data_IF_838490650603
#
_entry.id   IF_838490650603
#
_cell.length_a   1.000
_cell.length_b   1.000
_cell.length_c   1.000
_cell.angle_alpha   90.00
_cell.angle_beta   90.00
_cell.angle_gamma   90.00
#
_symmetry.space_group_name_H-M   'P 1'
#
loop_
_entity.id
_entity.type
_entity.pdbx_description
1 polymer ?
#
# COMPACT_ATOMS: atom_id res chain seq x y z
N UNK A 1 -26.99 -8.48 -47.22
CA UNK A 1 -26.69 -7.54 -46.18
C UNK A 1 -26.93 -8.75 -44.74
N UNK A 2 -25.71 -9.23 -44.80
CA UNK A 2 -25.21 -9.80 -43.50
C UNK A 2 -25.36 -8.97 -42.42
N UNK A 3 -26.39 -9.04 -41.08
CA UNK A 3 -26.18 -8.42 -39.87
C UNK A 3 -25.55 -8.95 -38.95
N UNK A 4 -23.86 -8.27 -38.67
CA UNK A 4 -23.03 -9.05 -37.59
C UNK A 4 -23.85 -8.64 -36.45
N UNK A 5 -24.66 -9.59 -35.97
CA UNK A 5 -24.48 -9.56 -34.26
C UNK A 5 -23.60 -8.70 -33.53
N UNK A 6 -23.61 -7.49 -32.99
CA UNK A 6 -22.51 -7.53 -31.62
C UNK A 6 -22.99 -8.24 -30.68
N UNK A 7 -22.40 -9.16 -30.02
CA UNK A 7 -22.45 -9.99 -28.67
C UNK A 7 -22.35 -9.06 -27.96
N UNK A 8 -23.48 -8.11 -26.95
CA UNK A 8 -23.28 -7.41 -25.93
C UNK A 8 -21.97 -8.19 -24.75
N UNK A 9 -20.98 -8.15 -24.49
CA UNK A 9 -20.63 -8.92 -23.54
C UNK A 9 -21.13 -8.47 -22.07
N UNK A 10 -21.47 -9.68 -21.56
CA UNK A 10 -21.90 -9.64 -20.51
C UNK A 10 -21.12 -9.29 -19.27
N UNK A 11 -21.08 -8.43 -18.49
CA UNK A 11 -20.29 -7.70 -17.84
C UNK A 11 -20.33 -8.61 -16.64
N UNK A 12 -19.73 -9.50 -15.88
CA UNK A 12 -19.29 -10.37 -14.78
C UNK A 12 -19.26 -9.07 -13.50
N UNK A 13 -20.23 -9.57 -12.77
CA UNK A 13 -19.72 -8.82 -11.48
C UNK A 13 -19.09 -9.86 -10.41
N UNK A 14 -18.73 -9.21 -9.42
CA UNK A 14 -17.47 -10.11 -8.39
C UNK A 14 -17.75 -9.26 -7.23
N UNK A 15 -18.45 -10.10 -6.73
CA UNK A 15 -19.18 -9.73 -5.11
C UNK A 15 -17.92 -9.85 -3.95
N UNK A 16 -17.89 -8.72 -3.19
CA UNK A 16 -17.15 -9.10 -1.62
C UNK A 16 -16.99 -10.63 -1.34
N UNK A 17 -15.80 -10.44 -1.05
CA UNK A 17 -15.28 -12.26 -0.30
C UNK A 17 -15.91 -12.42 1.23
N UNK A 18 -15.88 -13.50 2.09
CA UNK A 18 -17.13 -13.41 2.79
C UNK A 18 -16.35 -12.48 3.96
N UNK A 19 -14.39 -12.75 4.13
CA UNK A 19 -13.97 -11.77 4.96
C UNK A 19 -14.14 -9.96 4.90
N UNK A 20 -14.25 -9.58 3.42
CA UNK A 20 -13.86 -8.48 3.11
C UNK A 20 -16.05 -7.71 3.44
N UNK A 21 -16.75 -8.76 4.08
CA UNK A 21 -18.53 -8.28 4.33
C UNK A 21 -18.29 -8.09 5.65
N UNK A 22 -17.09 -7.84 6.73
CA UNK A 22 -16.95 -7.71 8.11
C UNK A 22 -16.99 -6.33 8.17
N UNK A 23 -17.32 -5.55 9.30
CA UNK A 23 -16.95 -4.01 9.96
C UNK A 23 -15.76 -4.19 10.31
N UNK A 24 -14.59 -3.36 10.02
CA UNK A 24 -13.34 -2.65 10.85
C UNK A 24 -13.82 -1.51 11.51
N UNK A 25 -14.26 -1.64 12.76
CA UNK A 25 -14.32 -0.46 13.46
C UNK A 25 -13.24 0.06 14.13
N UNK A 26 -11.94 -0.90 14.40
CA UNK A 26 -10.72 -0.37 14.41
C UNK A 26 -10.55 0.69 13.25
N UNK A 27 -10.29 0.06 12.33
CA UNK A 27 -9.78 1.11 11.14
C UNK A 27 -10.68 2.06 10.83
N UNK A 28 -11.95 2.07 11.29
CA UNK A 28 -12.96 3.48 10.97
C UNK A 28 -12.53 4.60 12.32
N UNK A 29 -11.76 4.10 13.22
CA UNK A 29 -11.57 4.77 14.61
C UNK A 29 -9.73 5.46 13.77
N UNK A 30 -8.72 4.74 13.20
CA UNK A 30 -7.80 5.32 12.22
C UNK A 30 -8.18 5.80 11.64
N UNK A 31 -8.85 5.82 10.38
CA UNK A 31 -9.11 6.52 9.19
C UNK A 31 -9.75 8.10 9.88
N UNK A 32 -10.44 8.22 11.07
CA UNK A 32 -10.86 9.40 11.55
C UNK A 32 -9.29 10.10 12.38
N UNK A 33 -8.88 9.01 12.87
CA UNK A 33 -7.51 9.90 13.74
C UNK A 33 -6.33 11.07 12.21
N UNK A 34 -6.75 9.95 11.31
CA UNK A 34 -5.83 10.23 10.37
C UNK A 34 -6.32 11.50 9.54
N UNK A 35 -7.38 12.33 9.90
CA UNK A 35 -8.15 12.80 9.53
C UNK A 35 -9.19 12.87 8.38
N UNK A 36 -9.81 12.12 7.74
CA UNK A 36 -10.53 11.40 7.09
C UNK A 36 -11.92 11.80 7.35
N UNK A 37 -13.16 12.69 6.77
CA UNK A 37 -14.27 12.89 7.13
C UNK A 37 -15.01 12.53 5.92
N UNK A 38 -15.04 11.70 4.57
CA UNK A 38 -15.47 10.78 3.76
C UNK A 38 -16.30 9.92 4.45
N UNK A 39 -17.48 9.79 4.39
CA UNK A 39 -18.29 8.76 5.00
C UNK A 39 -18.24 7.74 4.29
N UNK A 40 -18.28 7.64 3.07
CA UNK A 40 -17.74 6.53 2.50
C UNK A 40 -16.56 5.42 2.72
N UNK A 41 -15.43 6.43 2.92
CA UNK A 41 -14.34 5.70 3.81
C UNK A 41 -14.76 5.83 5.14
N UNK A 42 -15.76 5.31 5.83
CA UNK A 42 -16.00 5.41 7.26
C UNK A 42 -17.18 4.26 7.47
N UNK A 43 -17.14 3.53 6.58
CA UNK A 43 -18.05 2.69 6.89
C UNK A 43 -17.17 1.31 7.09
N UNK A 44 -16.41 1.13 7.23
CA UNK A 44 -15.84 -0.61 8.20
C UNK A 44 -15.33 -0.67 6.88
N UNK A 45 -15.75 -1.46 6.23
CA UNK A 45 -16.06 -2.03 5.10
C UNK A 45 -15.43 -1.18 3.47
N UNK A 46 -15.34 -2.23 2.22
CA UNK A 46 -15.04 -1.97 0.98
C UNK A 46 -17.03 -1.91 0.56
N UNK A 47 -17.20 -0.66 -0.15
CA UNK A 47 -18.32 -0.77 -1.16
C UNK A 47 -18.75 -1.96 -1.92
N UNK A 48 -19.90 -2.61 -2.15
CA UNK A 48 -19.66 -3.42 -3.03
C UNK A 48 -18.85 -3.17 -4.85
N UNK A 49 -18.99 -2.08 -4.84
CA UNK A 49 -18.42 -1.42 -6.52
C UNK A 49 -17.11 -1.13 -6.03
N UNK A 50 -16.81 -0.75 -5.14
CA UNK A 50 -15.58 -0.88 -4.71
C UNK A 50 -14.49 -2.36 -4.77
N UNK A 51 -15.35 -3.58 -4.10
CA UNK A 51 -15.26 -4.88 -4.45
C UNK A 51 -14.71 -5.27 -6.14
N UNK A 52 -16.18 -4.93 -6.53
CA UNK A 52 -15.70 -5.14 -7.54
C UNK A 52 -15.12 -5.19 -8.39
N UNK A 53 -14.59 -3.74 -8.31
CA UNK A 53 -13.76 -3.20 -8.79
C UNK A 53 -11.92 -3.71 -8.73
N UNK A 54 -12.05 -3.67 -7.67
CA UNK A 54 -10.23 -4.31 -7.13
C UNK A 54 -10.80 -6.35 -7.16
N UNK A 55 -11.58 -6.73 -7.69
CA UNK A 55 -11.92 -8.22 -7.80
C UNK A 55 -11.63 -8.26 -9.24
N UNK A 56 -11.97 -7.58 -10.06
CA UNK A 56 -11.40 -7.30 -11.49
C UNK A 56 -10.01 -7.08 -11.89
N UNK A 57 -9.55 -5.92 -11.07
CA UNK A 57 -8.47 -5.64 -11.04
C UNK A 57 -7.36 -7.22 -10.56
N UNK A 58 -7.29 -7.56 -9.27
CA UNK A 58 -6.99 -8.74 -8.46
C UNK A 58 -6.64 -9.79 -10.08
N UNK A 59 -8.11 -10.16 -10.36
CA UNK A 59 -7.33 -11.40 -11.77
C UNK A 59 -7.31 -10.86 -13.10
N UNK A 60 -6.87 -9.56 -13.37
CA UNK A 60 -6.29 -9.57 -14.38
C UNK A 60 -5.09 -8.84 -13.94
N UNK A 61 -4.83 -9.13 -12.34
CA UNK A 61 -2.79 -8.70 -12.19
C UNK A 61 -2.61 -10.06 -12.39
N UNK A 62 -2.94 -11.14 -11.06
CA UNK A 62 -2.24 -12.47 -11.15
C UNK A 62 -3.63 -13.31 -11.55
N UNK A 63 -3.41 -13.57 -13.07
CA UNK A 63 -4.23 -14.33 -13.62
C UNK A 63 -4.52 -16.04 -13.33
N UNK A 64 -3.42 -16.35 -12.49
CA UNK A 64 -3.10 -17.94 -11.89
C UNK A 64 -4.37 -17.68 -10.40
N UNK A 65 -4.37 -16.41 -9.62
CA UNK A 65 -4.73 -16.68 -8.75
C UNK A 65 -6.51 -16.66 -8.95
N UNK A 66 -7.10 -17.84 -8.21
CA UNK A 66 -8.90 -17.64 -7.96
C UNK A 66 -8.97 -16.69 -7.03
N UNK A 67 -10.05 -15.69 -6.97
CA UNK A 67 -10.59 -14.74 -5.83
C UNK A 67 -10.52 -15.21 -4.59
N UNK A 68 -11.35 -16.20 -4.44
CA UNK A 68 -11.19 -17.11 -2.91
C UNK A 68 -9.91 -17.47 -2.13
N UNK A 69 -8.54 -17.33 -3.00
CA UNK A 69 -7.73 -17.41 -3.03
C UNK A 69 -6.48 -16.45 -2.31
N UNK A 70 -7.13 -15.33 -2.93
CA UNK A 70 -6.33 -14.15 -2.15
C UNK A 70 -6.43 -13.72 -0.28
N UNK A 71 -7.01 -14.23 0.21
CA UNK A 71 -7.02 -14.04 1.56
C UNK A 71 -6.88 -15.72 2.39
N UNK A 72 -6.97 -16.68 1.59
CA UNK A 72 -6.58 -18.08 1.64
C UNK A 72 -5.58 -18.72 3.07
N UNK A 73 -4.58 -17.76 2.91
CA UNK A 73 -3.90 -18.02 4.22
C UNK A 73 -4.02 -16.88 5.50
N UNK A 74 -4.90 -16.39 5.46
CA UNK A 74 -5.77 -15.73 6.60
C UNK A 74 -4.36 -14.29 6.87
N UNK A 75 -4.14 -14.20 7.02
CA UNK A 75 -2.92 -12.91 7.50
C UNK A 75 -3.54 -11.53 8.22
N UNK A 76 -4.37 -11.28 7.27
CA UNK A 76 -5.48 -10.38 8.07
C UNK A 76 -5.89 -10.61 9.78
N UNK A 77 -6.47 -11.89 9.98
CA UNK A 77 -6.90 -12.46 11.15
C UNK A 77 -5.52 -12.53 12.19
N UNK A 78 -4.88 -12.87 11.12
CA UNK A 78 -3.38 -13.22 12.14
C UNK A 78 -2.81 -12.49 12.27
N UNK A 79 -2.63 -11.19 12.05
CA UNK A 79 -1.84 -10.22 12.00
C UNK A 79 -1.16 -9.73 13.61
N UNK A 80 -1.52 -10.04 14.69
CA UNK A 80 -0.97 -9.72 15.84
C UNK A 80 -0.47 -10.73 16.63
N UNK A 81 -0.84 -11.88 15.94
CA UNK A 81 0.37 -13.40 16.34
C UNK A 81 1.91 -12.69 15.86
N UNK A 82 1.97 -12.21 15.02
CA UNK A 82 3.60 -11.46 14.27
C UNK A 82 3.57 -9.88 14.32
N UNK A 83 2.87 -9.24 13.71
CA UNK A 83 3.25 -8.04 13.52
C UNK A 83 3.19 -7.39 15.10
N UNK A 84 2.19 -7.43 15.58
CA UNK A 84 1.79 -7.08 16.93
C UNK A 84 2.87 -6.90 18.28
N UNK A 85 3.39 -8.90 17.82
CA UNK A 85 4.61 -9.14 18.65
C UNK A 85 5.83 -8.44 18.21
N UNK A 86 6.21 -8.06 17.12
CA UNK A 86 7.23 -7.80 16.54
C UNK A 86 7.60 -6.00 16.83
N UNK A 87 6.35 -5.43 16.20
CA UNK A 87 6.07 -3.81 16.87
C UNK A 87 6.64 -3.76 18.53
N UNK A 88 5.70 -4.35 19.77
CA UNK A 88 5.74 -4.29 20.50
C UNK A 88 7.30 -4.49 21.15
N UNK A 89 7.79 -5.86 20.57
CA UNK A 89 9.30 -6.01 20.96
C UNK A 89 9.85 -4.88 20.14
N UNK A 90 10.00 -4.40 18.98
CA UNK A 90 11.21 -3.28 18.55
C UNK A 90 10.62 -1.98 19.44
N UNK A 91 9.66 -1.38 20.46
CA UNK A 91 9.01 -0.72 21.07
C UNK A 91 9.93 -0.87 22.36
N UNK A 92 9.75 -2.06 22.81
CA UNK A 92 10.87 -2.72 23.72
C UNK A 92 12.37 -2.22 23.92
N UNK A 93 12.57 -2.73 22.62
CA UNK A 93 13.82 -2.64 22.26
C UNK A 93 14.79 -1.24 22.26
N UNK A 94 13.58 -0.76 21.23
CA UNK A 94 14.46 0.60 21.34
C UNK A 94 13.96 1.55 22.62
N UNK A 95 13.23 1.12 23.59
CA UNK A 95 13.67 2.02 24.79
C UNK A 95 14.87 1.43 25.49
N UNK A 96 15.22 0.44 25.38
CA UNK A 96 16.67 0.17 25.63
C UNK A 96 17.66 0.56 25.02
N UNK A 97 17.81 0.93 23.86
CA UNK A 97 19.15 0.90 23.69
C UNK A 97 19.62 -0.32 22.45
N UNK A 98 19.00 -0.91 22.41
CA UNK A 98 19.59 -2.41 22.21
C UNK A 98 19.09 -2.51 20.60
N UNK A 99 19.35 -3.53 19.82
CA UNK A 99 19.10 -3.91 18.73
C UNK A 99 18.07 -4.81 18.81
N UNK A 100 16.85 -4.91 17.93
CA UNK A 100 15.85 -5.98 18.13
C UNK A 100 15.87 -6.73 17.81
N UNK A 101 16.18 -7.94 18.76
CA UNK A 101 15.90 -9.50 18.67
C UNK A 101 14.83 -9.95 18.38
N UNK A 102 14.41 -10.71 17.34
CA UNK A 102 12.97 -11.39 17.79
C UNK A 102 13.60 -13.27 17.87
N UNK A 103 13.04 -13.62 18.77
CA UNK A 103 13.80 -14.89 18.82
C UNK A 103 12.70 -15.78 18.30
N UNK A 104 10.99 -15.54 17.65
CA UNK A 104 10.50 -15.96 16.98
C UNK A 104 10.85 -16.03 15.67
N UNK A 105 11.76 -15.16 15.07
CA UNK A 105 12.10 -14.97 13.51
C UNK A 105 13.27 -14.84 13.57
N UNK A 106 14.19 -15.61 12.51
CA UNK A 106 15.35 -15.54 12.42
C UNK A 106 16.51 -14.59 11.83
N UNK A 107 16.13 -13.33 12.08
CA UNK A 107 15.61 -11.88 11.62
C UNK A 107 16.89 -10.98 12.66
N UNK A 108 17.76 -10.60 12.39
CA UNK A 108 18.23 -9.57 13.06
C UNK A 108 18.49 -8.56 12.38
N UNK A 109 18.46 -7.10 12.70
CA UNK A 109 18.53 -5.61 12.11
C UNK A 109 20.13 -5.39 11.85
N UNK A 110 20.92 -5.80 11.03
CA UNK A 110 22.28 -5.15 11.27
C UNK A 110 22.61 -4.30 9.96
N UNK A 111 21.71 -3.23 9.53
CA UNK A 111 22.27 -2.74 8.28
C UNK A 111 22.93 -1.80 9.13
N UNK A 112 24.05 -1.08 8.71
CA UNK A 112 24.87 0.60 8.92
C UNK A 112 23.81 1.47 9.23
N UNK A 113 23.65 2.44 10.02
CA UNK A 113 23.14 3.59 9.96
C UNK A 113 23.51 4.48 9.92
N UNK A 114 23.81 5.92 9.08
CA UNK A 114 25.01 6.76 9.28
C UNK A 114 23.68 8.00 8.83
N UNK A 115 23.68 9.01 9.29
CA UNK A 115 23.09 10.37 9.71
C UNK A 115 23.48 11.15 8.47
N UNK A 116 23.07 11.56 7.66
CA UNK A 116 23.50 12.64 6.47
C UNK A 116 24.07 14.13 6.67
N UNK A 117 23.60 14.52 8.16
CA UNK A 117 24.82 15.78 8.36
C UNK A 117 26.60 14.77 8.56
N UNK A 118 26.60 13.38 8.96
CA UNK A 118 27.94 13.19 9.24
C UNK A 118 28.43 12.26 7.85
N UNK A 119 28.15 12.37 6.72
CA UNK A 119 28.46 11.60 5.79
C UNK A 119 28.56 12.67 4.47
N UNK A 120 29.66 12.71 3.94
CA UNK A 120 29.77 13.50 2.79
C UNK A 120 29.88 12.00 1.59
N UNK A 121 29.76 12.84 0.64
CA UNK A 121 30.06 12.24 -1.20
C UNK A 121 30.96 11.10 -0.76
N UNK A 122 32.23 11.74 -1.35
CA UNK A 122 33.51 10.95 -1.03
C UNK A 122 33.04 9.45 -0.49
N UNK A 123 32.90 9.67 1.26
CA UNK A 123 32.65 8.79 2.27
C UNK A 123 31.63 7.24 1.77
N UNK A 124 30.61 8.24 1.07
CA UNK A 124 29.31 7.84 0.40
C UNK A 124 29.83 6.23 -0.20
N UNK A 125 30.45 6.80 -1.86
CA UNK A 125 31.25 6.08 -2.62
C UNK A 125 32.06 5.29 -2.27
N UNK A 126 32.91 5.58 -1.40
CA UNK A 126 34.12 4.58 -1.03
C UNK A 126 33.78 3.65 0.15
N UNK A 127 32.91 3.88 0.77
CA UNK A 127 32.50 2.87 2.22
C UNK A 127 31.39 2.28 1.93
N UNK A 128 30.18 2.73 1.25
CA UNK A 128 28.97 1.92 0.51
C UNK A 128 28.86 1.51 -1.08
N UNK A 129 28.70 2.75 -1.86
CA UNK A 129 28.93 2.13 -3.10
C UNK A 129 29.73 1.62 -4.05
N UNK A 130 30.88 1.95 -3.94
CA UNK A 130 32.01 1.24 -4.85
C UNK A 130 31.98 -0.11 -4.02
N UNK A 131 32.24 -0.79 -3.10
CA UNK A 131 31.59 -2.22 -1.78
C UNK A 131 30.17 -2.48 -2.54
N UNK A 132 29.09 -2.10 -3.24
CA UNK A 132 27.99 -2.03 -2.98
C UNK A 132 27.83 -3.13 -1.76
N UNK A 133 27.64 -2.15 -0.55
CA UNK A 133 27.21 -2.46 0.57
C UNK A 133 26.18 -1.75 1.45
N UNK A 134 24.99 -2.07 1.12
CA UNK A 134 23.85 -1.42 1.43
C UNK A 134 24.20 -0.96 2.99
N UNK A 135 23.26 0.74 3.44
CA UNK A 135 23.24 1.29 4.48
C UNK A 135 22.08 2.62 4.59
N UNK A 136 21.40 2.40 5.71
CA UNK A 136 20.56 3.51 5.80
C UNK A 136 20.62 5.00 6.12
N UNK A 137 20.75 5.48 4.92
CA UNK A 137 21.01 6.81 5.54
C UNK A 137 19.82 7.69 6.26
N UNK A 138 19.99 8.48 7.51
CA UNK A 138 19.16 9.19 8.55
C UNK A 138 18.93 10.72 8.18
N UNK A 139 18.36 11.21 8.31
CA UNK A 139 18.07 12.92 8.09
C UNK A 139 17.61 13.01 7.04
N UNK A 140 17.57 12.85 6.05
CA UNK A 140 17.72 13.29 4.29
C UNK A 140 16.68 13.71 4.09
N UNK A 141 15.31 13.34 4.66
CA UNK A 141 13.88 13.63 4.40
C UNK A 141 13.52 14.15 5.70
N UNK A 142 14.30 14.73 6.46
CA UNK A 142 13.56 15.65 7.50
C UNK A 142 12.93 16.97 7.67
N UNK A 143 13.54 17.59 6.54
CA UNK A 143 12.85 19.16 6.14
C UNK A 143 11.69 18.79 4.83
N UNK A 144 11.51 17.32 4.78
CA UNK A 144 10.63 16.95 3.04
C UNK A 144 9.31 17.52 3.42
N UNK A 145 8.44 18.57 2.88
CA UNK A 145 6.84 18.70 2.95
C UNK A 145 6.33 17.52 3.21
N UNK A 146 6.52 16.65 2.43
CA UNK A 146 6.00 15.16 2.30
C UNK A 146 5.61 14.67 3.67
N UNK A 147 6.54 14.91 4.71
CA UNK A 147 5.79 14.31 6.34
C UNK A 147 4.86 14.78 6.35
N UNK A 148 3.86 16.18 5.67
CA UNK A 148 2.78 16.64 5.79
C UNK A 148 2.09 16.62 4.66
N UNK A 149 2.08 16.99 3.78
CA UNK A 149 1.37 16.40 2.41
C UNK A 149 0.59 15.31 1.99
N UNK A 150 1.95 14.25 2.63
CA UNK A 150 1.72 12.31 1.87
C UNK A 150 0.57 11.74 3.08
N UNK A 151 -0.14 12.61 3.77
CA UNK A 151 -1.04 12.17 4.66
C UNK A 151 -2.02 11.60 4.05
N UNK A 152 -2.69 10.83 4.39
CA UNK A 152 -3.97 10.10 3.79
C UNK A 152 -5.40 10.90 3.71
N UNK A 153 -5.65 12.06 4.41
CA UNK A 153 -6.27 13.22 3.91
C UNK A 153 -6.11 14.16 2.98
N UNK A 154 -4.98 14.50 3.30
CA UNK A 154 -4.15 15.42 2.31
C UNK A 154 -4.02 14.74 0.62
N UNK A 155 -3.37 13.31 0.78
CA UNK A 155 -3.22 12.72 -0.61
C UNK A 155 -4.95 12.84 -1.14
N UNK A 156 -6.11 12.33 -0.32
CA UNK A 156 -7.49 12.64 -0.98
C UNK A 156 -7.61 13.57 -1.45
N UNK A 157 -7.67 14.71 -0.67
CA UNK A 157 -8.37 16.09 -1.06
C UNK A 157 -7.68 16.44 -2.32
N UNK A 158 -6.29 16.46 -2.69
CA UNK A 158 -5.48 16.64 -4.10
C UNK A 158 -6.06 15.54 -4.96
N UNK A 159 -5.85 14.70 -4.39
CA UNK A 159 -5.14 13.00 -5.89
C UNK A 159 -6.74 12.63 -5.55
N UNK A 160 -7.70 12.31 -4.99
CA UNK A 160 -8.94 11.34 -4.50
C UNK A 160 -9.53 11.31 -6.46
N UNK A 161 -9.22 12.15 -7.00
CA UNK A 161 -10.42 11.51 -8.71
C UNK A 161 -8.75 11.08 -9.26
N UNK A 162 -7.75 11.54 -9.04
CA UNK A 162 -6.58 10.63 -10.12
C UNK A 162 -6.64 9.58 -10.19
N UNK A 163 -5.53 9.05 -10.81
CA UNK A 163 -5.46 7.50 -11.29
C UNK A 163 -4.44 6.56 -11.31
N UNK A 164 -4.45 6.23 -10.28
CA UNK A 164 -3.13 5.26 -10.14
C UNK A 164 -2.54 4.19 -10.37
N UNK A 165 -1.67 3.49 -10.85
CA UNK A 165 -1.13 2.13 -11.33
C UNK A 165 -1.12 0.84 -10.29
N UNK A 166 -1.93 0.07 -10.07
CA UNK A 166 -2.49 -0.78 -9.00
C UNK A 166 -1.66 -1.80 -9.12
N UNK A 167 -1.35 -1.91 -10.11
CA UNK A 167 -0.94 -3.82 -10.93
C UNK A 167 -0.72 -3.64 -12.28
N UNK A 168 -0.18 -4.62 -13.12
CA UNK A 168 -0.29 -4.79 -14.64
C UNK A 168 -0.89 -6.08 -14.97
N UNK A 169 -1.75 -5.98 -16.14
CA UNK A 169 -2.33 -7.55 -16.78
C UNK A 169 -0.83 -8.33 -17.22
N UNK A 170 -1.02 -9.49 -17.51
CA UNK A 170 -0.09 -10.66 -18.21
C UNK A 170 0.24 -10.01 -19.45
N UNK A 171 -0.79 -9.32 -20.39
CA UNK A 171 -0.66 -8.32 -21.57
C UNK A 171 0.35 -6.91 -21.44
N UNK A 172 0.83 -6.69 -20.01
CA UNK A 172 1.44 -5.42 -19.98
C UNK A 172 0.56 -3.98 -19.39
N UNK A 173 -0.10 -4.30 -19.75
CA UNK A 173 -1.85 -3.38 -19.68
C UNK A 173 -2.00 -2.74 -18.19
N UNK A 174 -0.73 -1.46 -17.71
CA UNK A 174 -1.32 -0.40 -16.39
C UNK A 174 -2.92 -0.68 -15.86
N UNK A 175 -3.00 -0.97 -14.80
CA UNK A 175 -4.17 -1.45 -14.27
C UNK A 175 -4.69 -0.22 -12.96
N UNK A 176 -5.54 0.82 -13.54
CA UNK A 176 -5.04 2.02 -12.91
C UNK A 176 -6.46 2.45 -12.39
N UNK A 177 -6.81 2.47 -11.04
CA UNK A 177 -8.06 2.98 -10.09
C UNK A 177 -7.72 4.32 -9.45
N UNK A 178 -8.95 5.17 -9.16
CA UNK A 178 -8.64 6.95 -8.25
C UNK A 178 -8.18 6.28 -7.29
N UNK A 179 -7.87 6.95 -6.73
CA UNK A 179 -6.91 7.32 -5.02
C UNK A 179 -7.73 6.98 -4.25
N UNK A 180 -9.45 7.62 -3.99
CA UNK A 180 -10.23 7.36 -3.50
C UNK A 180 -10.40 6.09 -3.08
N UNK A 181 -10.75 5.45 -4.67
CA UNK A 181 -10.84 3.58 -4.58
C UNK A 181 -10.29 2.82 -4.10
N UNK A 182 -8.48 3.54 -4.46
CA UNK A 182 -7.98 2.71 -3.43
C UNK A 182 -7.48 2.86 -2.20
N UNK A 183 -7.82 3.94 -1.46
CA UNK A 183 -7.46 4.14 -0.60
C UNK A 183 -8.70 3.42 0.42
N UNK A 184 -9.57 3.09 0.09
CA UNK A 184 -11.30 2.46 0.70
C UNK A 184 -10.86 1.01 0.40
N UNK A 185 -9.59 0.46 -0.41
CA UNK A 185 -8.90 -1.14 -0.64
C UNK A 185 -8.25 -0.90 0.53
N UNK A 186 -7.15 0.17 0.99
CA UNK A 186 -5.71 -0.12 1.35
C UNK A 186 -6.70 -0.08 2.93
N UNK A 187 -8.12 0.59 3.37
CA UNK A 187 -8.39 0.43 4.86
C UNK A 187 -9.12 -0.88 5.47
N UNK A 188 -9.43 -1.55 4.03
CA UNK A 188 -10.40 -2.67 4.63
C UNK A 188 -10.35 -3.56 3.98
N UNK A 189 -9.44 -3.81 2.79
CA UNK A 189 -9.06 -5.35 2.21
C UNK A 189 -8.25 -6.24 2.95
N UNK A 190 -8.99 -7.15 2.71
CA UNK A 190 -8.45 -8.45 3.83
C UNK A 190 -7.32 -9.52 3.05
N UNK A 191 -6.56 -9.40 1.57
CA UNK A 191 -5.99 -9.64 1.15
C UNK A 191 -4.60 -9.88 1.97
N UNK A 192 -4.09 -11.10 1.74
CA UNK A 192 -2.81 -12.26 1.84
C UNK A 192 -1.42 -11.60 1.50
N UNK A 193 -1.66 -10.87 0.60
CA UNK A 193 -0.86 -10.17 -0.72
C UNK A 193 -1.79 -9.23 -1.17
N UNK A 194 -1.73 -7.67 -0.76
CA UNK A 194 -2.62 -6.46 -1.28
C UNK A 194 -2.22 -6.35 -2.93
N UNK A 195 -3.11 -5.88 -3.50
CA UNK A 195 -2.69 -5.26 -4.64
C UNK A 195 -1.69 -3.67 -4.07
N UNK A 196 -0.71 -3.56 -4.88
CA UNK A 196 0.14 -2.15 -4.25
C UNK A 196 0.07 -1.53 -5.73
N UNK A 197 -0.13 -0.22 -5.05
CA UNK A 197 0.22 1.37 -5.75
C UNK A 197 1.33 1.05 -5.87
N UNK A 198 1.89 1.36 -6.99
CA UNK A 198 3.44 1.29 -7.68
C UNK A 198 3.64 2.60 -9.18
N UNK A 199 3.47 3.50 -8.74
CA UNK A 199 3.17 4.54 -10.19
C UNK A 199 4.61 5.40 -10.67
N UNK A 200 5.00 5.20 -11.50
CA UNK A 200 6.59 5.38 -12.47
C UNK A 200 6.40 6.66 -13.14
N UNK A 201 5.00 7.10 -13.50
CA UNK A 201 4.26 8.25 -14.64
C UNK A 201 3.84 9.28 -13.73
N UNK A 202 4.45 9.58 -12.85
CA UNK A 202 3.95 11.23 -11.93
C UNK A 202 3.62 12.30 -12.91
N UNK A 203 4.22 12.33 -13.61
CA UNK A 203 4.23 13.18 -15.06
C UNK A 203 3.18 13.42 -15.70
N UNK A 204 2.47 12.50 -15.90
CA UNK A 204 1.21 12.46 -16.61
C UNK A 204 0.32 12.98 -15.33
N UNK A 205 0.39 13.23 -14.02
CA UNK A 205 -0.32 14.15 -13.17
C UNK A 205 -0.55 15.43 -13.26
N UNK A 206 -1.22 16.34 -13.64
CA UNK A 206 -1.14 17.93 -13.61
C UNK A 206 -0.98 18.37 -11.92
N UNK A 207 -1.85 17.84 -10.92
CA UNK A 207 -1.76 17.56 -9.51
C UNK A 207 -0.86 17.16 -8.71
N UNK A 208 0.56 17.15 -9.58
CA UNK A 208 1.63 16.51 -8.91
C UNK A 208 2.77 17.77 -9.50
N UNK A 209 2.79 18.31 -10.33
CA UNK A 209 3.76 19.60 -10.43
C UNK A 209 3.77 20.58 -9.45
N UNK A 210 3.13 20.75 -9.01
CA UNK A 210 2.95 22.21 -7.76
C UNK A 210 2.68 21.29 -6.28
N UNK A 211 3.80 20.13 -5.98
CA UNK A 211 4.44 19.55 -5.02
C UNK A 211 6.17 20.18 -4.75
N UNK A 212 6.78 20.84 -5.24
CA UNK A 212 7.81 21.88 -5.61
C UNK A 212 8.11 23.09 -4.74
#
# INVERSE_FOLDING_TARGET
ASQKGEKKKEFKFYPPLPLETQIDHQMIQYARDEGITDEDLLTGRMSEAICNIMNHAKLKHRSSLKLENWSRDGYYTRQGEVLDKLLAQVVKAKKRGESVKCPEMDFEDNIERVDYADLNEEQFLKKFEFASKPVIIRGVADDWKGKTSWRLNELLKRFGRSRFKIGESDSGRKLKVTLKQYLEYVLYGRDDSPLYLFESSLEEHPEAHEMQ
#
